data_IF_536362977891
#
_entry.id   IF_536362977891
#
_cell.length_a   1.000
_cell.length_b   1.000
_cell.length_c   1.000
_cell.angle_alpha   90.00
_cell.angle_beta   90.00
_cell.angle_gamma   90.00
#
_symmetry.space_group_name_H-M   'P 1'
#
loop_
_entity.id
_entity.type
_entity.pdbx_description
1 polymer ?
#
# COMPACT_ATOMS: atom_id res chain seq x y z
N UNK A 1 26.97 19.64 -2.60
CA UNK A 1 26.60 18.49 -1.93
C UNK A 1 26.00 17.03 -1.83
N UNK A 2 26.11 15.91 -1.62
CA UNK A 2 25.33 14.66 -2.19
C UNK A 2 24.69 14.72 -1.18
N UNK A 3 23.34 14.38 -1.41
CA UNK A 3 21.68 14.16 -0.44
C UNK A 3 22.13 13.17 0.40
N UNK A 4 21.96 12.42 1.63
CA UNK A 4 21.60 11.64 1.99
C UNK A 4 20.48 10.90 1.32
N UNK A 5 20.76 9.45 1.49
CA UNK A 5 19.32 8.93 1.30
C UNK A 5 17.92 9.07 1.83
N UNK A 6 18.31 9.43 3.60
CA UNK A 6 17.10 10.16 3.88
C UNK A 6 16.12 11.40 3.09
N UNK A 7 17.40 12.00 3.00
CA UNK A 7 16.74 13.31 2.11
C UNK A 7 16.04 13.35 0.76
N UNK A 8 16.07 12.23 0.02
CA UNK A 8 15.33 11.65 -1.31
C UNK A 8 14.34 10.96 -1.17
N UNK A 9 14.12 10.85 0.46
CA UNK A 9 12.78 9.95 0.82
C UNK A 9 11.60 10.96 0.90
N UNK A 10 10.73 11.03 -0.16
CA UNK A 10 9.90 12.24 -0.12
C UNK A 10 8.75 11.89 1.54
N UNK A 11 8.28 13.25 2.42
CA UNK A 11 7.75 12.83 2.97
C UNK A 11 5.95 12.98 2.49
N UNK A 12 5.48 12.29 3.38
CA UNK A 12 3.66 11.74 3.12
C UNK A 12 2.92 12.17 4.38
N UNK A 13 1.87 12.68 4.03
CA UNK A 13 1.05 12.61 5.18
C UNK A 13 -0.22 11.58 4.78
N UNK A 14 -0.10 10.32 5.57
CA UNK A 14 -1.14 9.24 5.24
C UNK A 14 -2.18 9.32 5.93
N UNK A 15 -4.08 8.95 5.67
CA UNK A 15 -4.44 8.80 6.33
C UNK A 15 -4.33 7.71 7.74
N UNK A 16 -5.02 7.67 8.16
CA UNK A 16 -5.35 6.46 9.01
C UNK A 16 -6.96 6.35 9.28
N UNK A 17 -7.52 5.35 9.38
CA UNK A 17 -8.90 5.17 10.29
C UNK A 17 -9.04 5.32 11.46
N UNK A 18 -10.39 5.38 12.01
CA UNK A 18 -10.38 6.12 13.40
C UNK A 18 -10.18 4.64 14.44
N UNK A 19 -10.13 3.98 13.70
CA UNK A 19 -9.64 2.39 14.74
C UNK A 19 -8.46 2.51 15.00
N UNK A 20 -7.64 2.44 14.30
CA UNK A 20 -5.94 1.96 14.12
C UNK A 20 -5.51 3.58 14.61
N UNK A 21 -6.27 5.04 14.59
CA UNK A 21 -5.55 6.03 14.75
C UNK A 21 -6.11 5.97 16.39
N UNK A 22 -7.17 5.49 17.40
CA UNK A 22 -7.22 4.85 18.63
C UNK A 22 -6.44 4.10 18.91
N UNK A 23 -6.02 3.13 18.36
CA UNK A 23 -5.48 2.13 18.87
C UNK A 23 -3.34 2.55 18.85
N UNK A 24 -3.38 3.46 18.23
CA UNK A 24 -1.69 3.75 17.52
C UNK A 24 -1.75 4.85 19.11
N UNK A 25 -2.82 5.64 19.36
CA UNK A 25 -2.86 6.97 20.28
C UNK A 25 -2.82 6.21 22.10
N UNK A 26 -3.61 4.56 22.00
CA UNK A 26 -3.63 4.44 23.40
C UNK A 26 -2.26 3.77 23.55
N UNK A 27 -2.18 2.83 22.38
CA UNK A 27 -0.31 2.45 22.72
C UNK A 27 0.50 3.77 23.45
N UNK A 28 0.70 5.07 22.50
CA UNK A 28 1.67 6.07 22.91
C UNK A 28 1.37 7.05 24.42
N UNK A 29 0.11 6.54 24.82
CA UNK A 29 -0.22 6.78 25.90
C UNK A 29 0.35 6.18 27.15
N UNK A 30 0.62 4.90 27.07
CA UNK A 30 1.33 3.84 27.46
C UNK A 30 2.61 3.55 27.92
N UNK A 31 2.94 4.42 26.71
CA UNK A 31 4.89 4.45 27.38
C UNK A 31 5.10 3.76 26.45
N UNK A 32 4.64 2.81 25.13
CA UNK A 32 4.99 2.18 23.82
C UNK A 32 6.50 3.02 22.96
N UNK A 33 6.44 4.39 22.85
CA UNK A 33 7.32 4.72 22.22
C UNK A 33 8.80 4.53 22.88
N UNK A 34 9.60 4.60 22.38
CA UNK A 34 10.70 3.81 22.74
C UNK A 34 12.40 5.01 22.44
N UNK A 35 13.10 5.31 23.37
CA UNK A 35 14.02 6.36 23.11
C UNK A 35 15.66 5.03 22.24
N UNK A 36 15.85 5.43 21.69
CA UNK A 36 16.80 5.42 20.77
C UNK A 36 18.15 5.92 20.01
N UNK A 37 19.25 5.85 20.47
CA UNK A 37 20.47 6.38 19.61
C UNK A 37 20.11 7.49 19.90
N UNK A 38 19.18 8.39 20.62
CA UNK A 38 18.66 9.73 21.23
C UNK A 38 17.34 10.30 20.05
N UNK A 39 16.99 9.28 19.47
CA UNK A 39 15.91 9.04 19.11
C UNK A 39 14.64 8.64 19.80
N UNK A 40 13.73 9.32 19.58
CA UNK A 40 12.21 8.99 19.95
C UNK A 40 11.84 7.97 18.73
N UNK A 41 11.47 7.05 18.90
CA UNK A 41 10.84 5.81 18.18
C UNK A 41 9.75 5.18 18.13
N UNK A 42 8.51 5.44 17.67
CA UNK A 42 7.47 5.01 17.76
C UNK A 42 7.33 3.60 18.42
N UNK A 43 7.97 2.73 17.12
CA UNK A 43 8.30 1.45 16.82
C UNK A 43 9.53 1.46 17.38
N UNK A 44 10.16 0.58 18.22
CA UNK A 44 11.92 0.15 18.64
C UNK A 44 11.86 -1.02 17.51
N UNK A 45 11.35 -1.37 16.54
CA UNK A 45 11.80 -2.63 15.80
C UNK A 45 12.59 -2.24 14.39
N UNK A 46 13.34 -3.27 13.75
CA UNK A 46 13.89 -2.63 12.72
C UNK A 46 12.99 -3.38 11.79
N UNK A 47 13.45 -2.69 10.24
CA UNK A 47 12.51 -3.88 9.27
C UNK A 47 12.65 -5.19 9.28
N UNK A 48 13.66 -5.76 9.29
CA UNK A 48 13.54 -6.90 9.59
C UNK A 48 12.62 -8.12 10.78
N UNK A 49 12.65 -7.33 11.88
CA UNK A 49 11.57 -7.73 12.87
C UNK A 49 9.83 -7.65 12.43
N UNK A 50 9.69 -5.85 11.94
CA UNK A 50 9.00 -5.65 11.42
C UNK A 50 8.23 -7.13 10.24
N UNK A 51 9.52 -7.87 9.70
CA UNK A 51 8.83 -8.22 8.54
C UNK A 51 8.50 -10.13 9.19
N UNK A 52 8.99 -9.97 10.29
CA UNK A 52 8.72 -11.46 10.71
C UNK A 52 7.28 -11.31 11.56
N UNK A 53 6.87 -10.40 12.24
CA UNK A 53 5.86 -9.83 12.83
C UNK A 53 4.78 -10.22 12.00
N UNK A 54 4.44 -9.46 10.31
CA UNK A 54 3.42 -9.55 9.76
C UNK A 54 3.59 -11.00 9.09
N UNK A 55 4.58 -11.68 9.35
CA UNK A 55 4.24 -13.24 8.62
C UNK A 55 3.68 -14.07 10.09
N UNK A 56 4.20 -13.98 11.33
CA UNK A 56 3.43 -14.27 12.15
C UNK A 56 1.98 -14.65 12.28
N UNK A 57 1.80 -12.58 12.00
CA UNK A 57 0.51 -12.57 12.34
C UNK A 57 -0.79 -13.38 10.89
N UNK A 58 0.05 -13.23 9.38
CA UNK A 58 -0.73 -14.05 9.11
C UNK A 58 -0.40 -15.94 9.22
N UNK A 59 0.08 -16.04 9.59
CA UNK A 59 0.16 -17.69 10.30
C UNK A 59 -0.80 -17.95 10.85
N UNK A 60 -0.61 -16.97 12.36
CA UNK A 60 -2.40 -16.68 12.90
C UNK A 60 -3.65 -16.62 12.84
N UNK A 61 -3.06 -15.59 11.54
CA UNK A 61 -4.57 -15.71 11.09
C UNK A 61 -5.15 -16.69 10.29
N UNK A 62 -4.26 -17.53 9.79
CA UNK A 62 -4.75 -19.06 9.30
C UNK A 62 -4.76 -18.63 7.29
N UNK A 63 -3.83 -17.51 6.98
CA UNK A 63 -3.79 -17.06 5.68
C UNK A 63 -2.23 -18.16 4.99
N UNK A 64 -3.48 -18.50 3.88
CA UNK A 64 -2.25 -19.36 3.02
C UNK A 64 -1.19 -18.75 2.65
N UNK A 65 -0.01 -19.44 1.96
CA UNK A 65 0.99 -19.01 1.67
C UNK A 65 0.78 -18.69 -0.05
N UNK A 66 0.90 -17.82 -0.38
CA UNK A 66 1.18 -18.00 -1.79
C UNK A 66 1.79 -17.89 -2.92
N UNK A 67 0.99 -18.82 -4.28
CA UNK A 67 1.84 -19.27 -5.19
C UNK A 67 1.95 -18.63 -6.39
N UNK A 68 3.07 -18.64 -6.84
CA UNK A 68 3.04 -17.71 -8.15
C UNK A 68 2.46 -18.93 -9.16
N UNK A 69 1.55 -17.96 -10.23
CA UNK A 69 0.68 -19.33 -10.63
C UNK A 69 1.81 -19.73 -12.05
N UNK A 70 2.81 -18.68 -12.29
CA UNK A 70 3.28 -19.41 -13.79
C UNK A 70 4.82 -19.73 -13.00
N UNK A 71 5.29 -19.72 -11.86
CA UNK A 71 6.50 -20.65 -11.68
C UNK A 71 6.55 -21.50 -10.44
N UNK A 72 5.24 -21.26 -9.85
CA UNK A 72 4.84 -22.56 -9.06
C UNK A 72 5.90 -22.00 -7.35
N UNK A 73 6.24 -20.70 -7.32
CA UNK A 73 7.32 -20.44 -6.36
C UNK A 73 6.23 -19.93 -5.35
N UNK A 74 6.62 -20.52 -3.81
CA UNK A 74 5.65 -19.85 -3.04
C UNK A 74 6.10 -19.01 -2.03
N UNK A 75 5.38 -18.31 -1.83
CA UNK A 75 5.76 -17.07 -0.95
C UNK A 75 5.13 -17.10 0.63
N UNK A 76 5.48 -16.24 1.11
CA UNK A 76 5.27 -16.23 2.72
C UNK A 76 3.80 -15.02 2.18
N UNK A 77 3.14 -14.63 3.25
CA UNK A 77 2.62 -13.35 3.37
C UNK A 77 3.60 -11.89 3.89
N UNK A 78 4.06 -11.31 3.64
CA UNK A 78 5.24 -10.43 4.03
C UNK A 78 4.39 -8.87 3.92
N UNK A 79 5.20 -7.83 4.22
CA UNK A 79 4.76 -6.14 3.98
C UNK A 79 4.47 -5.70 2.67
N UNK A 80 5.75 -6.07 2.13
CA UNK A 80 5.44 -5.80 0.73
C UNK A 80 4.00 -6.38 -0.13
N UNK A 81 3.49 -7.69 0.44
CA UNK A 81 2.60 -8.46 0.09
C UNK A 81 1.32 -8.10 0.22
N UNK A 82 0.88 -7.44 1.49
CA UNK A 82 -0.22 -6.44 1.98
C UNK A 82 -0.33 -4.94 1.16
N UNK A 83 1.02 -4.42 0.84
CA UNK A 83 1.13 -3.41 0.05
C UNK A 83 0.12 -3.66 -1.62
N UNK A 84 0.74 -4.59 -1.92
CA UNK A 84 0.53 -5.29 -3.37
C UNK A 84 -0.76 -5.46 -3.13
N UNK A 85 -1.80 -5.97 -2.09
CA UNK A 85 -3.57 -6.49 -1.73
C UNK A 85 -3.83 -4.87 -1.47
N UNK A 86 -3.79 -3.91 -1.10
CA UNK A 86 -4.36 -3.04 -0.59
C UNK A 86 -4.26 -2.07 -2.29
N UNK A 87 -2.99 -2.00 -2.94
CA UNK A 87 -2.75 -1.16 -4.02
C UNK A 87 -4.11 -1.98 -5.42
N UNK A 88 -4.65 -3.27 -5.24
CA UNK A 88 -5.25 -3.97 -6.11
C UNK A 88 -7.00 -3.91 -5.70
N UNK A 89 -7.33 -4.02 -3.82
CA UNK A 89 -7.93 -3.42 -3.59
C UNK A 89 -8.73 -1.97 -3.99
N UNK A 90 -7.75 -1.24 -3.64
CA UNK A 90 -8.04 0.54 -4.08
C UNK A 90 -8.39 0.58 -5.44
N UNK A 91 -8.31 -0.13 -6.52
CA UNK A 91 -7.70 0.10 -7.81
C UNK A 91 -9.36 -0.64 -8.27
N UNK A 92 -9.99 -1.87 -7.65
CA UNK A 92 -11.25 -2.73 -7.47
C UNK A 92 -12.61 -1.66 -7.36
N UNK A 93 -12.24 -0.79 -6.08
CA UNK A 93 -13.00 0.66 -5.98
C UNK A 93 -13.08 1.63 -6.73
N UNK A 94 -11.83 1.93 -6.96
CA UNK A 94 -11.86 3.32 -7.77
C UNK A 94 -10.79 2.80 -8.63
N UNK A 95 -10.82 2.82 -9.83
CA UNK A 95 -9.74 2.55 -10.77
C UNK A 95 -9.75 4.45 -12.22
N UNK A 96 -10.07 5.44 -11.05
CA UNK A 96 -10.60 6.44 -12.42
C UNK A 96 -9.29 7.05 -12.38
N UNK A 97 -8.92 8.48 -13.44
CA UNK A 97 -7.47 9.00 -13.03
C UNK A 97 -6.94 9.27 -11.72
N UNK A 98 -8.02 9.87 -10.87
CA UNK A 98 -7.79 10.45 -9.77
C UNK A 98 -7.46 9.45 -8.82
N UNK A 99 -8.28 8.17 -8.82
CA UNK A 99 -8.17 7.10 -7.59
C UNK A 99 -6.56 6.96 -8.00
N UNK A 100 -6.10 6.48 -9.23
CA UNK A 100 -5.06 6.10 -9.71
C UNK A 100 -3.51 7.44 -9.21
N UNK A 101 -4.37 8.58 -9.01
CA UNK A 101 -2.89 9.55 -8.57
C UNK A 101 -2.97 9.19 -7.23
N UNK A 102 -4.58 9.20 -6.54
CA UNK A 102 -4.03 9.09 -4.83
C UNK A 102 -3.67 7.76 -4.38
N UNK A 103 -3.68 6.50 -5.43
CA UNK A 103 -3.37 5.91 -4.63
C UNK A 103 -1.51 6.26 -5.12
N UNK A 104 -1.01 6.42 -6.32
CA UNK A 104 0.23 6.43 -6.38
C UNK A 104 1.09 7.47 -5.31
N UNK A 105 0.31 8.38 -4.65
CA UNK A 105 0.73 9.77 -3.76
C UNK A 105 0.57 8.77 -2.26
N UNK A 106 -0.40 7.80 -1.99
CA UNK A 106 -0.66 6.93 -1.21
C UNK A 106 0.55 6.26 -0.87
N UNK A 107 1.05 5.65 -1.73
CA UNK A 107 2.06 4.63 -1.78
C UNK A 107 3.01 5.07 -2.17
N UNK A 108 3.49 6.01 -2.53
CA UNK A 108 5.10 7.28 -2.49
C UNK A 108 5.86 6.43 -4.08
N UNK A 109 4.83 5.84 -4.74
CA UNK A 109 5.39 5.76 -6.58
C UNK A 109 5.85 7.02 -6.65
N UNK A 110 7.34 7.13 -7.26
CA UNK A 110 7.72 7.86 -7.81
C UNK A 110 7.30 7.85 -9.25
N UNK A 111 7.08 6.87 -9.98
CA UNK A 111 6.51 6.39 -11.40
C UNK A 111 5.15 6.12 -11.47
N UNK A 112 4.19 7.35 -12.55
CA UNK A 112 3.15 6.96 -12.85
C UNK A 112 3.21 5.26 -13.16
N UNK A 113 3.47 4.68 -13.86
CA UNK A 113 3.21 3.17 -14.78
C UNK A 113 3.92 2.44 -13.49
N UNK A 114 4.57 2.92 -12.48
CA UNK A 114 4.63 2.13 -11.07
C UNK A 114 3.02 1.57 -10.30
N UNK A 115 2.47 2.52 -10.18
CA UNK A 115 0.45 2.25 -9.79
C UNK A 115 0.34 2.00 -10.44
N UNK A 116 0.48 1.95 -12.81
CA UNK A 116 -0.81 1.82 -13.13
C UNK A 116 -0.78 0.33 -13.24
N UNK A 117 0.41 -0.51 -13.04
CA UNK A 117 0.34 -2.17 -13.38
C UNK A 117 -0.54 -2.76 -12.01
N UNK A 118 -1.41 -1.94 -11.19
CA UNK A 118 -2.52 -2.67 -10.46
C UNK A 118 -3.32 -2.34 -11.38
N UNK A 119 -3.54 -1.54 -12.13
CA UNK A 119 -4.83 -0.88 -13.21
C UNK A 119 -4.94 -1.60 -14.12
N UNK A 120 -6.54 -3.05 -13.99
CA UNK A 120 -6.29 -3.83 -15.24
C UNK A 120 -7.78 -3.55 -16.15
N UNK A 121 -7.56 -3.46 -17.40
CA UNK A 121 -8.94 -3.16 -18.17
C UNK A 121 -9.41 -4.61 -18.41
N UNK A 122 -10.89 -4.57 -18.37
CA UNK A 122 -11.44 -5.53 -19.12
C UNK A 122 -12.08 -5.32 -20.30
N UNK A 123 -12.62 -6.38 -21.07
CA UNK A 123 -12.99 -5.40 -22.71
C UNK A 123 -14.41 -4.89 -22.07
N UNK A 124 -14.79 -5.02 -21.10
CA UNK A 124 -16.68 -5.05 -20.73
C UNK A 124 -16.11 -3.23 -20.53
N UNK A 125 -15.32 -2.55 -19.37
CA UNK A 125 -14.75 -1.75 -19.01
C UNK A 125 -13.98 -0.28 -20.17
N UNK A 126 -13.05 -1.24 -21.40
CA UNK A 126 -13.12 -0.61 -22.46
C UNK A 126 -14.19 -0.21 -23.12
N UNK A 127 -15.39 -1.05 -23.58
CA UNK A 127 -16.46 -1.08 -24.48
C UNK A 127 -17.14 0.29 -23.84
N UNK A 128 -17.45 0.11 -22.46
CA UNK A 128 -18.44 0.91 -22.22
C UNK A 128 -17.70 2.27 -21.71
N UNK A 129 -16.37 2.47 -21.58
CA UNK A 129 -16.15 3.69 -21.91
C UNK A 129 -16.36 3.91 -23.53
N UNK A 130 -15.74 3.31 -24.48
CA UNK A 130 -15.83 3.93 -25.82
C UNK A 130 -17.33 4.71 -25.90
N UNK A 131 -18.25 3.45 -25.81
CA UNK A 131 -19.74 4.02 -25.72
C UNK A 131 -19.89 5.29 -25.14
N UNK A 132 -19.22 5.83 -24.31
CA UNK A 132 -20.02 7.07 -23.47
C UNK A 132 -18.69 8.27 -24.32
N UNK A 133 -18.25 7.74 -24.96
CA UNK A 133 -17.40 9.10 -25.59
C UNK A 133 -18.54 9.69 -26.57
N UNK A 134 -19.31 9.08 -27.39
CA UNK A 134 -20.02 9.04 -28.48
C UNK A 134 -21.44 9.24 -27.63
N UNK A 135 -22.07 8.93 -26.43
CA UNK A 135 -23.10 9.34 -25.85
C UNK A 135 -23.42 10.41 -25.67
N UNK A 136 -22.33 11.43 -26.05
CA UNK A 136 -22.18 12.88 -25.29
C UNK A 136 -22.13 13.43 -26.87
N UNK A 137 -22.43 12.60 -28.15
CA UNK A 137 -22.16 13.29 -29.04
C UNK A 137 -23.78 14.10 -29.80
N UNK A 138 -24.70 13.66 -29.26
CA UNK A 138 -26.15 13.92 -29.84
C UNK A 138 -26.35 15.70 -29.89
N UNK A 139 -25.63 16.82 -30.08
CA UNK A 139 -26.03 17.71 -29.09
C UNK A 139 -26.25 18.58 -31.23
#
# INVERSE_FOLDING_TARGET
MALTRQEYRRQRVLPLDNETLAMLKEYIRRGGPVLKDGKRLIFGINRHRAWQIVRECAEKAGLPKLVNPETGRIHNVSPHKLRDAFAVHAMKLDDSGDGLRLLQEHLGHQSFNTTAKYRKVSGKEHADWYAKLWENKGL
#
